data_IF_164989737906
#
_entry.id   IF_164989737906
#
_cell.length_a   1.000
_cell.length_b   1.000
_cell.length_c   1.000
_cell.angle_alpha   90.00
_cell.angle_beta   90.00
_cell.angle_gamma   90.00
#
_symmetry.space_group_name_H-M   'P 1'
#
loop_
_entity.id
_entity.type
_entity.pdbx_description
1 polymer ?
#
# COMPACT_ATOMS: atom_id res chain seq x y z
N UNK A 1 40.25 -12.44 -24.09
CA UNK A 1 39.96 -12.94 -22.61
C UNK A 1 38.53 -13.08 -21.99
N UNK A 2 37.86 -14.47 -22.18
CA UNK A 2 38.02 -15.85 -21.62
C UNK A 2 37.89 -15.64 -20.23
N UNK A 3 36.91 -16.44 -19.72
CA UNK A 3 36.54 -17.00 -18.23
C UNK A 3 34.89 -17.25 -18.08
N UNK A 4 34.33 -18.39 -19.04
CA UNK A 4 34.20 -19.34 -18.33
C UNK A 4 33.80 -20.25 -17.64
N UNK A 5 32.52 -20.69 -17.99
CA UNK A 5 31.63 -21.36 -17.34
C UNK A 5 31.86 -22.97 -15.87
N UNK A 6 30.88 -22.31 -14.84
CA UNK A 6 30.66 -23.75 -14.42
C UNK A 6 29.11 -24.20 -14.05
N UNK A 7 28.85 -25.27 -14.61
CA UNK A 7 27.11 -25.90 -14.38
C UNK A 7 27.50 -26.91 -13.68
N UNK A 8 26.51 -27.18 -12.53
CA UNK A 8 26.68 -28.18 -11.73
C UNK A 8 25.31 -28.79 -11.56
N UNK A 9 25.18 -30.02 -12.55
CA UNK A 9 23.96 -30.94 -12.14
C UNK A 9 24.16 -32.01 -11.09
N UNK A 10 23.16 -32.32 -10.14
CA UNK A 10 23.13 -33.35 -9.49
C UNK A 10 21.62 -33.84 -9.44
N UNK A 11 21.61 -35.31 -9.83
CA UNK A 11 20.50 -36.64 -10.29
C UNK A 11 19.82 -36.64 -8.95
N UNK A 12 18.66 -37.28 -9.34
CA UNK A 12 17.73 -37.88 -8.51
C UNK A 12 18.41 -39.13 -8.11
N UNK A 13 17.52 -39.80 -7.01
CA UNK A 13 17.60 -41.09 -6.83
C UNK A 13 16.45 -41.40 -5.35
N UNK A 14 15.33 -42.44 -6.07
CA UNK A 14 14.06 -42.71 -4.83
C UNK A 14 14.32 -43.77 -3.91
N UNK A 15 13.87 -43.52 -3.32
CA UNK A 15 13.84 -44.82 -2.28
C UNK A 15 12.40 -44.60 -1.18
N UNK A 16 11.18 -45.15 -1.56
CA UNK A 16 10.34 -45.54 -0.50
C UNK A 16 10.52 -46.39 0.17
N UNK A 17 9.77 -45.73 1.35
CA UNK A 17 9.16 -46.97 2.87
C UNK A 17 8.29 -46.51 3.67
N UNK A 18 6.70 -47.12 3.65
CA UNK A 18 6.29 -47.82 4.58
C UNK A 18 5.64 -47.23 5.71
N UNK A 19 4.60 -46.74 5.59
CA UNK A 19 3.09 -47.05 6.01
C UNK A 19 3.29 -47.36 7.62
N UNK A 20 3.08 -46.77 9.02
CA UNK A 20 2.87 -47.42 10.16
C UNK A 20 1.11 -47.23 10.51
N UNK A 21 0.44 -47.87 10.96
CA UNK A 21 -1.04 -47.08 10.87
C UNK A 21 -1.32 -48.18 12.59
N UNK A 22 -1.87 -47.27 13.55
CA UNK A 22 -2.68 -47.90 14.80
C UNK A 22 -3.03 -46.32 15.35
N UNK A 23 -4.69 -46.90 15.43
CA UNK A 23 -5.95 -47.28 16.18
C UNK A 23 -5.92 -47.30 17.76
N UNK A 24 -7.09 -46.40 17.58
CA UNK A 24 -8.27 -46.46 18.63
C UNK A 24 -7.77 -46.72 20.59
N UNK A 25 -9.09 -45.71 20.86
CA UNK A 25 -9.77 -45.78 22.20
C UNK A 25 -9.76 -45.17 23.62
N UNK A 26 -10.82 -44.10 23.56
CA UNK A 26 -12.01 -44.35 24.52
C UNK A 26 -11.12 -44.14 25.92
N UNK A 27 -11.93 -42.97 26.81
CA UNK A 27 -13.35 -42.63 26.85
C UNK A 27 -13.10 -42.19 28.44
N UNK A 28 -13.88 -40.81 29.17
CA UNK A 28 -14.52 -40.70 30.12
C UNK A 28 -13.41 -39.61 31.12
N UNK A 29 -14.23 -38.19 31.13
CA UNK A 29 -14.89 -37.63 31.96
C UNK A 29 -14.70 -37.76 33.46
N UNK A 30 -15.00 -36.45 34.12
CA UNK A 30 -14.71 -36.39 35.33
C UNK A 30 -14.43 -35.21 36.44
N UNK A 31 -14.94 -34.13 36.47
CA UNK A 31 -15.21 -33.20 38.00
C UNK A 31 -14.24 -31.84 37.80
N UNK A 32 -15.21 -31.13 38.16
CA UNK A 32 -14.56 -29.82 38.54
C UNK A 32 -14.37 -29.64 40.07
N UNK A 33 -13.70 -28.32 39.89
CA UNK A 33 -13.56 -27.76 41.47
C UNK A 33 -13.21 -26.28 41.61
N UNK A 34 -14.37 -25.50 42.29
CA UNK A 34 -14.27 -23.91 41.88
C UNK A 34 -12.79 -23.77 42.81
N UNK A 35 -12.45 -22.32 42.46
CA UNK A 35 -11.74 -21.60 44.23
C UNK A 35 -11.62 -19.98 43.31
N UNK A 36 -11.94 -19.34 44.67
CA UNK A 36 -12.22 -17.44 44.27
C UNK A 36 -11.45 -17.31 44.82
N UNK A 37 -10.65 -15.86 44.47
CA UNK A 37 -9.83 -15.18 45.57
C UNK A 37 -9.71 -13.64 44.88
N UNK A 38 -9.95 -12.61 45.58
CA UNK A 38 -9.74 -11.39 45.61
C UNK A 38 -9.91 -10.61 44.79
N UNK A 39 -11.01 -9.07 45.40
CA UNK A 39 -10.46 -8.06 44.75
C UNK A 39 -9.85 -7.28 45.75
N UNK A 40 -9.09 -6.19 45.25
CA UNK A 40 -8.77 -5.14 46.09
C UNK A 40 -8.68 -3.95 45.23
N UNK A 41 -9.79 -2.61 44.95
CA UNK A 41 -9.21 -1.83 45.87
C UNK A 41 -8.50 -0.78 44.87
N UNK A 42 -8.49 0.69 44.48
CA UNK A 42 -8.04 1.55 44.76
C UNK A 42 -9.10 3.04 44.31
N UNK A 43 -9.19 3.78 44.95
CA UNK A 43 -10.26 5.30 44.81
C UNK A 43 -9.38 6.44 45.54
N UNK A 44 -9.24 7.04 44.78
CA UNK A 44 -8.66 8.86 45.04
C UNK A 44 -9.09 9.74 43.47
N UNK A 45 -10.04 10.89 43.85
CA UNK A 45 -10.44 11.83 44.49
C UNK A 45 -11.32 12.94 43.84
N UNK A 46 -11.93 13.31 45.13
CA UNK A 46 -13.20 14.36 44.78
C UNK A 46 -12.75 16.06 44.32
N UNK A 47 -13.34 16.46 43.92
CA UNK A 47 -14.19 17.84 44.19
C UNK A 47 -14.49 18.65 43.24
N UNK A 48 -16.19 19.09 43.58
CA UNK A 48 -17.00 19.97 43.18
C UNK A 48 -16.41 21.37 43.35
N UNK A 49 -16.84 22.67 42.94
CA UNK A 49 -17.46 23.86 42.97
C UNK A 49 -18.58 24.52 41.98
N UNK A 50 -19.54 24.25 42.37
CA UNK A 50 -21.09 25.59 41.58
C UNK A 50 -20.39 27.01 42.38
N UNK A 51 -20.91 27.94 42.20
CA UNK A 51 -21.26 29.03 42.63
C UNK A 51 -21.95 30.31 41.66
N UNK A 52 -23.07 30.65 41.91
CA UNK A 52 -23.44 31.55 41.25
C UNK A 52 -23.46 33.36 41.48
N UNK A 53 -23.67 34.25 40.28
CA UNK A 53 -24.05 35.69 40.96
C UNK A 53 -24.22 36.28 39.83
N UNK A 54 -25.74 36.90 39.70
CA UNK A 54 -25.95 37.97 38.70
C UNK A 54 -25.54 38.92 38.31
N UNK A 55 -25.63 39.42 37.09
CA UNK A 55 -26.58 41.07 36.45
C UNK A 55 -25.90 42.25 37.27
N UNK A 56 -26.32 43.69 36.67
CA UNK A 56 -26.28 43.93 34.98
C UNK A 56 -25.97 45.19 34.46
N UNK A 57 -26.09 45.67 33.51
CA UNK A 57 -26.02 46.86 32.26
C UNK A 57 -24.99 47.88 32.80
N UNK A 58 -24.23 48.29 31.39
CA UNK A 58 -24.65 49.74 31.46
C UNK A 58 -24.16 49.96 29.71
N UNK A 59 -24.91 50.86 29.15
CA UNK A 59 -24.91 51.14 27.85
C UNK A 59 -23.99 52.15 27.68
N UNK A 60 -23.39 51.92 26.19
CA UNK A 60 -22.74 53.54 25.65
C UNK A 60 -22.57 53.37 23.76
N UNK A 61 -23.07 54.56 23.37
CA UNK A 61 -23.42 54.09 21.88
C UNK A 61 -22.27 54.89 21.33
N UNK A 62 -21.52 54.66 19.94
CA UNK A 62 -20.94 55.94 18.88
C UNK A 62 -21.09 55.02 17.38
N UNK A 63 -21.27 55.41 16.48
CA UNK A 63 -21.15 55.40 15.40
C UNK A 63 -19.85 55.10 14.19
N UNK A 64 -19.55 54.17 13.61
CA UNK A 64 -18.10 54.24 12.56
C UNK A 64 -18.59 53.30 11.46
N UNK A 65 -18.97 54.03 10.77
CA UNK A 65 -19.19 53.26 9.18
C UNK A 65 -17.89 53.43 8.78
N UNK A 66 -17.77 52.03 8.35
CA UNK A 66 -16.34 51.46 7.55
C UNK A 66 -17.31 50.29 6.55
N UNK A 67 -17.01 50.61 5.17
CA UNK A 67 -17.08 49.84 4.42
C UNK A 67 -16.42 49.11 3.53
N UNK A 68 -16.39 47.95 4.27
CA UNK A 68 -15.50 46.55 3.88
C UNK A 68 -15.68 46.33 2.61
N UNK A 69 -15.08 46.71 1.29
CA UNK A 69 -14.96 46.13 0.27
C UNK A 69 -15.03 44.35 0.36
N UNK A 70 -16.25 44.29 -0.14
CA UNK A 70 -16.55 42.89 -0.77
C UNK A 70 -15.37 42.12 -2.10
N UNK A 71 -14.34 41.93 -1.71
CA UNK A 71 -13.98 41.20 -2.64
C UNK A 71 -14.21 39.74 -3.10
N UNK A 72 -14.62 39.87 -4.19
CA UNK A 72 -15.43 38.83 -5.09
C UNK A 72 -14.23 37.89 -5.35
N UNK A 73 -13.53 36.87 -4.54
CA UNK A 73 -12.58 35.94 -4.95
C UNK A 73 -13.37 35.14 -6.20
N UNK A 74 -12.97 35.54 -7.44
CA UNK A 74 -13.32 34.67 -9.04
C UNK A 74 -12.98 33.24 -8.69
N UNK A 75 -14.24 32.11 -8.32
CA UNK A 75 -13.91 31.00 -8.59
C UNK A 75 -12.90 30.38 -9.91
N UNK A 76 -11.67 30.77 -9.68
CA UNK A 76 -10.75 30.22 -10.98
C UNK A 76 -11.09 28.76 -10.38
N UNK A 77 -11.87 27.82 -11.44
CA UNK A 77 -11.93 26.72 -11.77
C UNK A 77 -10.81 25.97 -12.20
N UNK A 78 -10.42 25.13 -10.73
CA UNK A 78 -9.12 24.48 -11.07
C UNK A 78 -9.46 23.60 -12.01
N UNK A 79 -8.78 23.18 -13.49
CA UNK A 79 -8.66 22.52 -14.22
C UNK A 79 -7.61 21.01 -13.42
N UNK A 80 -8.54 20.28 -13.16
CA UNK A 80 -7.29 18.60 -12.61
C UNK A 80 -6.57 18.09 -13.96
N UNK A 81 -5.27 17.97 -13.60
CA UNK A 81 -4.89 16.52 -14.16
C UNK A 81 -5.55 15.64 -15.33
N UNK A 82 -6.18 14.93 -16.00
CA UNK A 82 -6.79 14.35 -16.75
C UNK A 82 -6.12 12.84 -16.62
N UNK A 83 -6.53 12.01 -15.66
CA UNK A 83 -5.86 10.38 -15.52
C UNK A 83 -6.43 9.65 -16.45
N UNK A 84 -5.17 8.73 -17.19
CA UNK A 84 -5.91 7.17 -17.88
C UNK A 84 -4.51 6.54 -16.94
N UNK A 85 -5.28 5.42 -17.01
CA UNK A 85 -4.65 3.97 -15.93
C UNK A 85 -4.79 2.64 -16.87
N UNK A 86 -4.06 1.91 -16.24
CA UNK A 86 -4.70 0.08 -16.79
C UNK A 86 -3.62 -0.70 -16.29
N UNK A 87 -3.75 -1.79 -15.88
CA UNK A 87 -3.03 -2.73 -15.39
C UNK A 87 -2.92 -3.88 -16.34
N UNK A 88 -1.64 -4.88 -15.87
CA UNK A 88 -0.92 -5.80 -16.53
C UNK A 88 -0.47 -6.88 -15.86
N UNK A 89 -0.44 -8.18 -15.67
CA UNK A 89 -0.43 -8.91 -14.65
C UNK A 89 -0.26 -10.49 -15.96
N UNK A 90 1.12 -11.33 -15.56
CA UNK A 90 1.60 -12.57 -15.89
C UNK A 90 1.60 -13.31 -14.74
N UNK A 91 1.55 -14.49 -15.00
CA UNK A 91 1.92 -15.29 -13.91
C UNK A 91 3.06 -16.34 -13.45
N UNK A 92 3.98 -16.02 -14.92
CA UNK A 92 5.30 -16.21 -15.31
C UNK A 92 5.49 -17.66 -15.37
N UNK A 93 6.34 -18.56 -14.50
CA UNK A 93 6.63 -19.72 -14.27
C UNK A 93 5.83 -19.95 -12.57
N UNK A 94 4.99 -19.73 -12.21
CA UNK A 94 4.55 -19.90 -11.08
C UNK A 94 3.31 -20.35 -11.35
N UNK A 95 3.12 -21.47 -10.17
CA UNK A 95 2.62 -22.50 -10.43
C UNK A 95 0.92 -21.86 -10.41
N UNK A 96 0.50 -21.08 -9.22
CA UNK A 96 -0.32 -20.33 -9.46
C UNK A 96 -0.20 -18.28 -9.21
N UNK A 97 -0.95 -17.85 -9.70
CA UNK A 97 -1.24 -16.05 -9.79
C UNK A 97 -1.56 -15.62 -8.23
N UNK A 98 -1.14 -15.23 -8.09
CA UNK A 98 -1.11 -14.60 -6.32
C UNK A 98 -1.37 -13.39 -6.21
N UNK A 99 -0.95 -12.43 -7.10
CA UNK A 99 -1.15 -11.20 -7.46
C UNK A 99 -2.48 -10.76 -7.57
N UNK A 100 -2.80 -9.73 -7.11
CA UNK A 100 -4.48 -9.15 -7.50
C UNK A 100 -3.87 -7.26 -7.56
N UNK A 101 -4.59 -6.44 -8.68
CA UNK A 101 -4.62 -4.67 -9.15
C UNK A 101 -6.01 -4.70 -8.75
N UNK A 102 -5.85 -3.42 -8.23
CA UNK A 102 -7.11 -2.51 -8.61
C UNK A 102 -6.65 -0.97 -9.48
N UNK A 103 -7.40 -0.91 -10.37
CA UNK A 103 -7.70 0.66 -11.58
C UNK A 103 -9.23 1.09 -10.99
N UNK A 104 -9.19 2.18 -10.23
CA UNK A 104 -10.90 2.88 -10.00
C UNK A 104 -10.81 4.12 -10.29
N UNK A 105 -10.81 4.77 -11.03
CA UNK A 105 -11.10 5.82 -11.56
C UNK A 105 -11.81 6.55 -11.02
N UNK A 106 -12.95 6.00 -10.68
CA UNK A 106 -14.36 6.87 -9.85
C UNK A 106 -13.93 6.14 -8.27
N UNK A 107 -12.91 6.00 -7.81
CA UNK A 107 -13.44 5.40 -6.35
C UNK A 107 -14.60 5.63 -5.61
N UNK A 108 -14.62 7.00 -5.62
CA UNK A 108 -15.82 7.66 -4.87
C UNK A 108 -17.19 7.55 -5.06
N UNK A 109 -17.42 6.53 -6.01
CA UNK A 109 -19.03 6.52 -6.92
C UNK A 109 -19.98 6.62 -5.75
N UNK A 110 -19.93 5.23 -4.38
CA UNK A 110 -20.70 5.19 -3.85
C UNK A 110 -21.31 5.74 -2.73
N UNK A 111 -19.83 6.89 -2.82
CA UNK A 111 -19.82 7.70 -1.48
C UNK A 111 -19.66 9.07 -2.04
N UNK A 112 -20.49 9.97 -2.87
CA UNK A 112 -19.69 11.38 -3.46
C UNK A 112 -19.24 12.26 -2.79
N UNK A 113 -18.24 12.93 -3.29
CA UNK A 113 -17.74 13.93 -2.56
C UNK A 113 -17.42 14.71 -3.88
N UNK A 114 -17.28 16.56 -3.61
CA UNK A 114 -16.56 17.12 -4.54
C UNK A 114 -15.58 16.94 -4.29
N UNK A 115 -14.29 16.71 -4.13
CA UNK A 115 -13.04 16.02 -4.77
C UNK A 115 -13.39 14.94 -5.53
N UNK A 116 -12.69 14.61 -6.82
CA UNK A 116 -12.00 13.72 -7.51
C UNK A 116 -11.11 12.88 -6.60
N UNK A 117 -12.08 11.61 -6.50
CA UNK A 117 -10.98 10.13 -5.83
C UNK A 117 -11.06 9.17 -6.86
N UNK A 118 -9.88 8.70 -6.71
CA UNK A 118 -9.04 7.93 -7.83
C UNK A 118 -8.23 7.02 -6.34
N UNK A 119 -8.63 5.32 -6.98
CA UNK A 119 -7.27 4.41 -6.46
C UNK A 119 -7.06 3.20 -7.52
N UNK A 120 -5.87 2.91 -7.12
CA UNK A 120 -5.33 2.06 -7.93
C UNK A 120 -4.08 1.27 -6.92
N UNK A 121 -4.01 -0.16 -7.20
CA UNK A 121 -3.31 -0.86 -6.67
C UNK A 121 -2.82 -1.81 -6.93
N UNK A 122 -1.90 -2.35 -6.43
CA UNK A 122 -0.95 -3.63 -6.38
C UNK A 122 -1.39 -4.32 -4.96
N UNK A 123 -1.71 -5.76 -5.00
CA UNK A 123 -1.23 -6.45 -3.69
C UNK A 123 -0.63 -7.86 -4.38
N UNK A 124 0.33 -8.06 -3.78
CA UNK A 124 1.66 -9.28 -4.37
C UNK A 124 1.26 -10.85 -2.62
N UNK A 125 0.32 -11.42 -3.15
CA UNK A 125 0.19 -12.96 -2.50
C UNK A 125 0.94 -13.68 -2.23
N UNK A 126 1.14 -14.25 -1.11
CA UNK A 126 1.85 -15.37 -0.99
C UNK A 126 1.26 -16.33 0.10
N UNK A 127 1.47 -17.55 -0.10
CA UNK A 127 0.99 -18.33 0.35
C UNK A 127 -0.47 -18.75 0.20
N UNK A 128 -0.97 -18.17 -0.86
CA UNK A 128 -2.54 -18.01 -1.35
C UNK A 128 -2.86 -16.56 -1.83
N UNK A 129 -4.10 -16.53 -2.09
CA UNK A 129 -4.57 -15.07 -2.61
C UNK A 129 -5.76 -14.73 -1.92
N UNK A 130 -6.52 -15.35 -1.03
CA UNK A 130 -6.82 -14.91 -0.05
C UNK A 130 -7.02 -13.94 -0.12
N UNK A 131 -5.86 -13.37 1.25
CA UNK A 131 -5.49 -12.59 1.88
C UNK A 131 -5.43 -11.23 0.53
N UNK A 132 -5.08 -11.36 -1.11
CA UNK A 132 -4.88 -10.55 -1.55
C UNK A 132 -6.28 -10.01 -2.29
N UNK A 133 -6.79 -10.73 -2.85
CA UNK A 133 -8.39 -10.53 -3.05
C UNK A 133 -9.26 -10.14 -2.07
N UNK A 134 -9.02 -10.50 -0.66
CA UNK A 134 -10.00 -9.73 0.49
C UNK A 134 -9.26 -8.01 0.29
N UNK A 135 -8.36 -7.84 0.04
CA UNK A 135 -7.62 -6.50 0.26
C UNK A 135 -8.07 -5.49 -1.10
N UNK A 136 -8.14 -6.26 -2.18
CA UNK A 136 -8.29 -6.10 -3.25
C UNK A 136 -10.00 -5.74 -3.05
N UNK A 137 -10.67 -6.04 -2.44
CA UNK A 137 -12.16 -6.28 -2.59
C UNK A 137 -12.32 -4.76 -1.57
N UNK A 138 -11.61 -4.75 -0.27
CA UNK A 138 -12.51 -4.25 0.54
C UNK A 138 -11.48 -2.89 1.35
N UNK A 139 -10.23 -2.66 0.24
CA UNK A 139 -9.23 -1.44 1.37
C UNK A 139 -9.90 0.02 0.78
N UNK A 140 -10.19 -0.34 -0.07
CA UNK A 140 -10.48 0.99 -1.23
C UNK A 140 -11.45 1.94 -0.10
N UNK A 141 -12.89 1.26 0.09
CA UNK A 141 -14.27 1.16 0.92
C UNK A 141 -13.55 1.23 2.40
N UNK A 142 -12.48 0.77 2.76
CA UNK A 142 -12.61 0.80 4.55
C UNK A 142 -11.81 2.12 4.83
N UNK A 143 -11.36 2.88 3.97
CA UNK A 143 -10.26 3.76 3.66
C UNK A 143 -11.19 5.03 3.34
N UNK A 144 -12.33 4.79 1.98
CA UNK A 144 -13.23 6.13 2.17
C UNK A 144 -14.17 6.37 3.57
N UNK A 145 -14.57 4.76 4.41
CA UNK A 145 -15.28 5.22 5.46
C UNK A 145 -15.04 5.14 6.53
N UNK A 146 -13.18 5.69 6.67
CA UNK A 146 -12.53 5.93 7.73
C UNK A 146 -12.26 7.58 7.53
N UNK A 147 -12.77 8.58 6.68
CA UNK A 147 -13.19 10.27 6.77
C UNK A 147 -12.31 10.38 5.19
N UNK A 148 -11.33 9.35 4.48
CA UNK A 148 -11.05 9.98 3.40
C UNK A 148 -11.63 11.42 3.40
N UNK A 149 -10.63 12.46 2.71
CA UNK A 149 -11.67 13.78 2.85
C UNK A 149 -11.50 13.97 1.41
N UNK A 150 -12.96 14.34 1.11
CA UNK A 150 -13.95 14.26 -0.24
C UNK A 150 -14.14 15.27 -0.88
N UNK A 151 -13.77 16.74 0.17
CA UNK A 151 -14.75 17.72 0.17
C UNK A 151 -13.68 19.14 0.23
N UNK A 152 -12.48 19.49 0.92
CA UNK A 152 -11.35 19.82 1.03
C UNK A 152 -10.87 19.10 0.79
N UNK A 153 -9.29 18.92 0.51
CA UNK A 153 -8.17 18.85 0.74
C UNK A 153 -7.36 18.36 2.21
N UNK A 154 -7.42 17.51 2.88
CA UNK A 154 -7.02 17.72 4.36
C UNK A 154 -5.91 16.58 4.72
N UNK A 155 -4.34 16.94 4.28
CA UNK A 155 -3.14 15.67 3.81
C UNK A 155 -3.24 14.76 5.49
N UNK A 156 -3.86 15.17 6.66
CA UNK A 156 -3.34 14.58 7.85
C UNK A 156 -4.77 13.93 7.99
N UNK A 157 -6.25 14.48 7.92
CA UNK A 157 -6.97 13.47 7.54
C UNK A 157 -7.10 12.54 6.81
N UNK A 158 -6.34 12.94 5.16
CA UNK A 158 -6.24 11.73 4.52
C UNK A 158 -5.17 10.77 5.07
N UNK A 159 -4.11 10.89 5.72
CA UNK A 159 -2.88 10.07 6.02
C UNK A 159 -3.52 9.07 6.93
N UNK A 160 -4.30 9.77 8.05
CA UNK A 160 -5.25 9.29 8.96
C UNK A 160 -5.86 8.29 8.77
N UNK A 161 -7.11 8.57 7.51
CA UNK A 161 -7.87 7.70 6.78
C UNK A 161 -7.28 6.31 6.34
N UNK A 162 -5.87 6.38 5.48
CA UNK A 162 -5.24 5.65 4.98
C UNK A 162 -4.91 4.55 6.29
N UNK A 163 -4.05 4.93 7.14
CA UNK A 163 -3.80 4.19 7.84
C UNK A 163 -4.50 3.38 9.59
N UNK A 164 -5.86 4.64 8.96
CA UNK A 164 -6.95 3.28 9.84
C UNK A 164 -7.96 2.45 8.86
N UNK A 165 -7.99 2.29 7.77
CA UNK A 165 -8.25 1.81 6.17
C UNK A 165 -7.43 0.64 6.67
N UNK A 166 -6.30 0.78 6.47
CA UNK A 166 -5.16 -0.37 6.26
C UNK A 166 -5.86 -1.81 7.82
N UNK A 167 -5.75 -0.63 8.90
CA UNK A 167 -5.75 -1.36 10.47
C UNK A 167 -7.18 -1.85 10.35
N UNK A 168 -8.40 -1.40 9.78
CA UNK A 168 -9.87 -2.45 9.61
C UNK A 168 -9.80 -3.18 8.09
N UNK A 169 -9.25 -3.13 7.33
CA UNK A 169 -8.81 -3.99 6.22
C UNK A 169 -8.39 -4.96 7.22
N UNK A 170 -6.71 -5.11 7.74
CA UNK A 170 -6.34 -6.65 8.22
C UNK A 170 -7.56 -7.38 9.23
N UNK A 171 -7.86 -6.39 9.96
CA UNK A 171 -9.14 -6.84 11.46
C UNK A 171 -9.51 -7.51 10.58
N UNK A 172 -10.57 -7.00 9.86
CA UNK A 172 -11.22 -7.82 9.51
C UNK A 172 -11.09 -9.14 8.51
N UNK A 173 -9.87 -8.85 7.73
CA UNK A 173 -9.02 -10.13 7.18
C UNK A 173 -8.70 -11.20 8.14
N UNK A 174 -8.18 -10.61 9.53
CA UNK A 174 -8.19 -11.74 10.13
C UNK A 174 -9.16 -12.55 10.93
N UNK A 175 -10.05 -11.56 11.03
CA UNK A 175 -11.67 -12.74 11.59
C UNK A 175 -11.67 -13.53 10.32
N UNK A 176 -11.71 -13.49 9.13
CA UNK A 176 -12.07 -14.50 8.03
C UNK A 176 -11.16 -15.33 7.56
N UNK A 177 -9.85 -15.08 8.30
CA UNK A 177 -8.26 -16.31 7.79
C UNK A 177 -8.72 -17.22 9.36
N UNK A 178 -9.49 -16.71 10.07
CA UNK A 178 -10.00 -17.22 11.66
C UNK A 178 -10.88 -18.80 10.99
N UNK A 179 -11.74 -17.90 10.52
CA UNK A 179 -12.75 -18.60 10.23
C UNK A 179 -12.67 -19.53 8.68
N UNK A 180 -11.85 -19.15 8.14
CA UNK A 180 -11.26 -19.72 6.86
C UNK A 180 -10.24 -20.64 6.89
N UNK A 181 -9.28 -20.49 7.86
CA UNK A 181 -8.35 -21.32 7.97
C UNK A 181 -7.04 -20.94 6.85
N UNK A 182 -7.24 -19.82 6.76
CA UNK A 182 -6.05 -19.01 5.94
C UNK A 182 -4.92 -18.92 6.87
N UNK A 183 -4.00 -18.46 5.85
CA UNK A 183 -2.59 -18.92 6.59
C UNK A 183 -1.90 -17.62 5.44
N UNK A 184 -2.23 -17.24 4.50
CA UNK A 184 -1.57 -16.40 3.40
C UNK A 184 -1.59 -14.98 4.03
N UNK A 185 -0.87 -13.96 3.58
CA UNK A 185 -1.17 -12.77 3.57
C UNK A 185 -0.94 -11.88 1.78
N UNK A 186 -0.18 -10.67 2.02
CA UNK A 186 -0.32 -10.13 0.87
C UNK A 186 0.38 -8.59 1.35
N UNK A 187 1.19 -8.56 0.48
CA UNK A 187 1.78 -6.68 0.28
C UNK A 187 1.41 -5.51 -0.37
N UNK A 188 1.08 -4.57 0.12
CA UNK A 188 0.27 -3.76 -0.92
C UNK A 188 1.10 -2.72 -1.20
N UNK A 189 0.95 -2.04 -2.79
CA UNK A 189 1.21 -0.59 -2.93
C UNK A 189 -0.06 0.11 -3.35
N UNK A 190 -0.53 1.10 -3.09
CA UNK A 190 -2.02 1.41 -3.55
C UNK A 190 -1.33 3.02 -3.64
N UNK A 191 -1.99 3.47 -4.34
CA UNK A 191 -2.07 5.26 -4.44
C UNK A 191 -3.80 5.83 -4.55
N UNK A 192 -3.82 7.11 -4.16
CA UNK A 192 -5.25 7.66 -4.61
C UNK A 192 -5.15 9.10 -4.57
N UNK A 193 -6.00 9.43 -5.53
CA UNK A 193 -6.14 11.04 -6.11
C UNK A 193 -6.59 11.38 -5.72
N UNK A 194 -7.02 12.22 -4.74
CA UNK A 194 -8.04 13.47 -4.39
C UNK A 194 -7.03 14.61 -5.05
N UNK A 195 -8.61 14.93 -5.57
CA UNK A 195 -8.19 16.43 -6.73
C UNK A 195 -7.01 16.01 -7.71
N UNK A 196 -6.04 17.23 -7.05
CA UNK A 196 -4.60 16.66 -7.58
C UNK A 196 -3.62 16.56 -6.73
N UNK A 197 -4.04 15.91 -4.94
CA UNK A 197 -2.97 15.94 -4.20
C UNK A 197 -2.80 14.13 -4.59
N UNK A 198 -1.59 13.50 -4.53
CA UNK A 198 -1.53 12.20 -4.44
C UNK A 198 -1.38 11.47 -2.84
N UNK A 199 -2.02 10.18 -2.74
CA UNK A 199 -1.29 9.95 -1.77
C UNK A 199 -0.88 8.03 -1.81
N UNK A 200 0.75 7.98 -1.51
CA UNK A 200 1.00 6.82 -1.73
C UNK A 200 0.65 6.38 -0.19
N UNK A 201 0.44 4.62 -0.30
CA UNK A 201 0.85 3.95 0.87
C UNK A 201 1.32 2.71 0.49
N UNK A 202 2.12 2.40 1.29
CA UNK A 202 3.22 0.89 1.27
C UNK A 202 3.19 -0.11 2.45
N UNK A 203 2.81 -1.57 2.33
CA UNK A 203 3.10 -2.58 3.01
C UNK A 203 3.87 -3.56 2.49
N UNK A 204 4.97 -3.83 2.58
CA UNK A 204 5.78 -5.03 1.87
C UNK A 204 6.74 -4.66 0.80
N UNK A 205 7.47 -4.95 -0.03
CA UNK A 205 8.34 -4.84 -0.96
C UNK A 205 7.81 -4.24 -2.46
N UNK A 206 6.50 -4.61 -2.48
CA UNK A 206 6.04 -3.66 -3.68
C UNK A 206 6.27 -2.34 -4.10
N UNK A 207 6.62 -1.68 -4.78
CA UNK A 207 7.03 0.02 -5.41
C UNK A 207 5.99 0.66 -6.34
N UNK A 208 6.29 1.79 -5.87
CA UNK A 208 5.48 2.51 -6.59
C UNK A 208 7.01 3.78 -7.16
N UNK A 209 6.92 4.05 -8.51
CA UNK A 209 8.32 4.85 -8.90
C UNK A 209 7.19 5.77 -9.70
N UNK A 210 7.63 7.20 -9.67
CA UNK A 210 7.02 8.51 -10.69
C UNK A 210 8.15 9.23 -11.73
N UNK A 211 7.78 9.26 -12.67
CA UNK A 211 8.56 10.13 -13.75
C UNK A 211 8.36 11.16 -13.82
N UNK A 212 9.24 12.11 -13.80
CA UNK A 212 9.22 13.36 -13.25
C UNK A 212 10.27 14.15 -14.29
N UNK A 213 9.40 15.03 -15.09
CA UNK A 213 10.89 15.44 -16.30
C UNK A 213 11.40 16.62 -15.31
N UNK A 214 13.23 16.33 -16.01
CA UNK A 214 13.90 17.15 -15.43
C UNK A 214 13.76 18.28 -15.95
N UNK A 215 13.23 19.42 -15.04
CA UNK A 215 13.70 21.21 -15.44
C UNK A 215 15.35 21.52 -15.46
N UNK A 216 15.93 21.38 -16.93
CA UNK A 216 17.34 22.75 -16.75
C UNK A 216 16.43 23.68 -16.83
N UNK A 217 15.90 24.55 -15.46
CA UNK A 217 16.03 26.14 -15.87
C UNK A 217 16.89 26.49 -16.24
N UNK A 218 17.04 27.05 -17.34
CA UNK A 218 18.71 27.95 -17.56
C UNK A 218 19.33 27.66 -19.18
N UNK A 219 19.39 26.87 -19.50
CA UNK A 219 20.04 26.50 -20.86
C UNK A 219 19.85 25.39 -22.26
N UNK A 220 19.66 26.39 -23.07
CA UNK A 220 19.54 25.82 -24.74
C UNK A 220 18.62 25.23 -25.17
N UNK A 221 18.39 25.62 -26.64
CA UNK A 221 17.13 24.84 -26.87
C UNK A 221 17.47 23.03 -26.70
N UNK A 222 16.17 22.71 -25.74
CA UNK A 222 15.57 21.40 -25.18
C UNK A 222 15.43 20.27 -26.57
N UNK A 223 16.03 19.85 -27.23
CA UNK A 223 15.84 18.67 -28.27
C UNK A 223 14.49 18.22 -27.46
N UNK A 224 13.14 18.52 -28.06
CA UNK A 224 11.78 17.52 -27.66
C UNK A 224 11.89 16.33 -27.58
N UNK A 225 13.23 15.49 -28.88
CA UNK A 225 13.50 14.40 -28.61
C UNK A 225 13.64 13.33 -27.73
N UNK A 226 14.48 14.79 -26.61
CA UNK A 226 15.12 14.05 -25.74
C UNK A 226 14.50 14.43 -24.06
N UNK A 227 13.63 14.61 -23.95
CA UNK A 227 12.73 14.83 -22.67
C UNK A 227 13.34 13.72 -21.68
N UNK A 228 14.46 13.58 -20.75
CA UNK A 228 14.55 12.87 -19.97
C UNK A 228 14.20 12.86 -18.84
N UNK A 229 13.12 12.12 -18.70
CA UNK A 229 12.29 11.67 -17.26
C UNK A 229 13.50 11.22 -16.19
N UNK A 230 13.20 11.61 -14.89
CA UNK A 230 13.64 11.29 -13.67
C UNK A 230 12.85 9.91 -13.06
N UNK A 231 13.36 9.07 -12.62
CA UNK A 231 12.79 8.10 -12.21
C UNK A 231 12.45 8.46 -10.28
N UNK A 232 11.53 8.93 -9.84
CA UNK A 232 11.71 9.04 -8.19
C UNK A 232 10.97 7.70 -7.67
N UNK A 233 11.90 7.27 -6.58
CA UNK A 233 10.74 5.56 -5.63
C UNK A 233 9.82 6.32 -4.91
N UNK A 234 8.50 6.38 -5.03
CA UNK A 234 7.89 6.60 -3.72
C UNK A 234 7.60 6.25 -2.49
N UNK A 235 8.32 4.23 -2.48
CA UNK A 235 8.32 3.69 -1.37
C UNK A 235 9.46 3.51 -1.08
N UNK A 236 9.31 2.86 0.20
CA UNK A 236 10.40 2.01 0.84
C UNK A 236 9.49 0.52 1.29
N UNK A 237 10.96 -0.17 0.65
CA UNK A 237 10.49 -1.54 1.02
C UNK A 237 10.41 -1.89 2.38
N UNK A 238 9.73 -3.08 2.61
CA UNK A 238 9.44 -3.19 4.59
C UNK A 238 10.46 -4.92 4.45
N UNK A 239 11.51 -4.94 4.37
CA UNK A 239 11.90 -6.49 4.43
C UNK A 239 12.62 -6.34 6.10
N UNK A 240 12.09 -7.67 6.82
CA UNK A 240 12.21 -8.34 8.16
C UNK A 240 13.64 -7.99 8.44
N UNK A 241 14.52 -8.17 7.71
CA UNK A 241 16.39 -7.75 8.15
C UNK A 241 16.58 -6.11 8.41
N UNK A 242 15.81 -5.21 7.29
CA UNK A 242 16.15 -3.77 7.64
C UNK A 242 16.26 -3.48 9.01
N UNK A 243 17.02 -2.43 9.39
CA UNK A 243 17.03 -2.34 11.03
C UNK A 243 15.81 -1.96 11.46
N UNK A 244 15.25 -0.87 11.64
CA UNK A 244 14.08 -0.24 11.87
C UNK A 244 12.95 -1.62 12.24
N UNK A 245 12.27 -2.25 11.15
CA UNK A 245 11.67 -3.26 10.69
C UNK A 245 11.96 -4.51 11.94
N UNK A 246 13.52 -4.92 11.59
CA UNK A 246 14.00 -5.87 12.77
C UNK A 246 14.09 -5.44 14.34
N UNK A 247 14.25 -4.63 14.46
CA UNK A 247 14.21 -3.78 15.87
C UNK A 247 12.14 -4.17 16.41
N UNK A 248 11.63 -3.27 15.36
CA UNK A 248 10.35 -3.60 15.71
C UNK A 248 10.02 -5.40 16.01
N UNK A 249 10.04 -6.10 15.36
CA UNK A 249 10.02 -7.78 15.36
C UNK A 249 10.71 -7.95 16.44
N UNK A 250 12.25 -7.61 16.80
CA UNK A 250 12.69 -7.99 18.11
C UNK A 250 11.98 -7.57 19.47
N UNK A 251 11.33 -6.67 19.50
CA UNK A 251 10.48 -6.08 20.46
C UNK A 251 9.41 -6.20 20.85
N UNK A 252 8.85 -6.81 20.13
CA UNK A 252 7.81 -7.51 19.32
C UNK A 252 8.02 -9.19 20.44
N UNK A 253 8.90 -9.65 20.65
CA UNK A 253 9.59 -10.88 20.58
C UNK A 253 9.46 -11.90 19.40
N UNK A 254 9.21 -11.29 18.36
CA UNK A 254 10.21 -12.18 17.02
C UNK A 254 11.65 -12.03 16.75
N UNK A 255 12.06 -12.96 15.85
CA UNK A 255 13.30 -13.35 15.90
C UNK A 255 13.31 -13.00 14.22
N UNK A 256 14.60 -12.94 13.66
CA UNK A 256 14.99 -12.91 12.43
C UNK A 256 16.19 -13.01 12.10
N UNK A 257 16.03 -14.15 11.50
CA UNK A 257 17.31 -15.07 10.83
C UNK A 257 18.77 -14.39 10.58
N UNK A 258 19.48 -15.03 10.41
CA UNK A 258 20.76 -14.57 9.44
C UNK A 258 19.77 -14.61 7.64
N UNK A 259 19.52 -15.48 7.37
CA UNK A 259 18.65 -15.49 5.92
C UNK A 259 17.74 -14.42 5.36
N UNK A 260 17.44 -13.37 6.42
CA UNK A 260 16.69 -12.47 6.81
C UNK A 260 15.52 -12.01 6.51
N UNK A 261 14.39 -13.38 7.01
CA UNK A 261 13.72 -13.65 7.40
C UNK A 261 13.26 -13.84 8.64
N UNK A 262 11.69 -12.71 9.01
CA UNK A 262 10.96 -13.44 10.13
C UNK A 262 10.34 -14.45 10.54
N UNK A 263 10.79 -15.06 11.40
CA UNK A 263 11.03 -16.43 12.23
C UNK A 263 10.88 -17.48 11.15
N UNK A 264 12.61 -16.85 10.08
CA UNK A 264 13.03 -18.24 9.30
C UNK A 264 12.04 -18.46 8.00
N UNK A 265 11.00 -17.44 8.20
CA UNK A 265 9.77 -18.05 7.37
C UNK A 265 9.22 -16.94 6.30
N UNK A 266 9.34 -15.85 6.73
CA UNK A 266 8.55 -14.64 5.98
C UNK A 266 10.11 -13.71 5.53
N UNK A 267 9.88 -12.87 4.43
CA UNK A 267 11.05 -12.21 4.02
C UNK A 267 10.31 -10.83 4.01
N UNK A 268 9.29 -10.32 4.28
CA UNK A 268 8.19 -9.23 4.73
C UNK A 268 8.02 -8.84 6.02
N UNK A 269 7.94 -7.91 6.10
CA UNK A 269 8.10 -7.58 7.43
C UNK A 269 6.30 -6.68 7.97
N UNK A 270 6.05 -6.60 6.85
CA UNK A 270 4.40 -6.08 6.74
C UNK A 270 4.18 -6.33 5.64
N UNK A 271 2.29 -6.79 6.10
CA UNK A 271 1.67 -7.15 4.55
C UNK A 271 0.25 -7.82 5.79
N UNK A 272 -0.61 -7.63 4.60
CA UNK A 272 -2.19 -8.16 5.08
C UNK A 272 -1.96 -9.16 5.60
N UNK A 273 -2.81 -10.20 6.65
CA UNK A 273 -3.05 -11.68 6.92
C UNK A 273 -1.82 -11.54 7.74
N UNK A 274 -1.11 -13.08 7.16
CA UNK A 274 -0.56 -14.14 8.07
C UNK A 274 -0.26 -14.06 9.42
N UNK A 275 -1.55 -14.52 10.00
CA UNK A 275 -2.17 -14.55 11.07
C UNK A 275 -0.66 -14.97 12.31
N UNK A 276 -0.63 -16.05 11.84
CA UNK A 276 0.66 -16.50 12.79
C UNK A 276 2.31 -15.46 13.02
N UNK A 277 1.81 -14.80 12.75
CA UNK A 277 3.11 -13.73 12.62
C UNK A 277 2.57 -12.48 13.36
N UNK A 278 1.34 -11.78 13.54
CA UNK A 278 0.93 -10.97 13.90
C UNK A 278 1.38 -10.60 15.22
N UNK A 279 1.46 -11.07 15.94
CA UNK A 279 2.05 -11.21 17.95
C UNK A 279 3.64 -11.30 17.41
N UNK A 280 4.41 -11.63 16.46
CA UNK A 280 6.06 -11.82 16.70
C UNK A 280 6.27 -10.39 16.04
N UNK A 281 5.56 -9.50 15.42
CA UNK A 281 6.06 -8.37 14.84
C UNK A 281 5.89 -8.31 13.42
N UNK A 282 5.07 -8.65 13.04
CA UNK A 282 4.59 -8.69 11.46
C UNK A 282 3.42 -7.46 11.44
N UNK A 283 3.45 -6.74 11.09
CA UNK A 283 1.93 -5.45 10.77
C UNK A 283 1.76 -4.97 9.37
N UNK A 284 0.39 -4.61 9.77
CA UNK A 284 -0.33 -3.98 8.70
C UNK A 284 -0.25 -2.59 8.29
N UNK A 285 0.68 -1.92 9.14
CA UNK A 285 0.64 -0.77 9.37
C UNK A 285 1.56 0.07 8.07
N UNK A 286 0.65 0.92 6.92
CA UNK A 286 1.52 1.33 5.90
C UNK A 286 2.22 2.76 6.21
N UNK A 287 3.26 2.90 5.71
CA UNK A 287 3.98 4.08 5.27
C UNK A 287 3.14 4.61 4.38
N UNK A 288 3.21 5.94 4.50
CA UNK A 288 2.18 6.69 4.22
C UNK A 288 2.69 8.09 3.53
N UNK A 289 2.84 8.27 2.06
CA UNK A 289 3.81 9.39 1.74
C UNK A 289 2.56 10.68 1.03
N UNK A 290 2.91 11.83 0.33
CA UNK A 290 1.84 12.71 0.03
C UNK A 290 2.34 13.57 -1.00
N UNK A 291 1.86 14.20 -1.97
CA UNK A 291 2.72 14.83 -2.70
C UNK A 291 1.24 15.46 -3.45
N UNK A 292 1.90 16.74 -4.47
CA UNK A 292 1.14 17.76 -5.14
C UNK A 292 1.20 17.37 -6.49
N UNK A 293 0.73 16.99 -7.69
CA UNK A 293 0.48 17.12 -9.14
C UNK A 293 1.12 18.00 -9.62
N UNK A 294 2.37 17.83 -10.76
CA UNK A 294 2.39 19.03 -11.04
C UNK A 294 2.60 18.78 -12.59
N UNK A 295 2.89 19.44 -13.77
CA UNK A 295 3.02 19.65 -15.08
C UNK A 295 4.28 18.55 -15.30
N UNK A 296 5.25 18.71 -14.31
CA UNK A 296 6.55 17.55 -14.77
C UNK A 296 6.03 16.33 -14.88
N UNK A 297 5.09 16.11 -13.46
CA UNK A 297 4.55 14.52 -12.97
C UNK A 297 4.22 14.11 -14.94
N UNK A 298 4.92 13.27 -15.35
CA UNK A 298 4.41 11.92 -16.50
C UNK A 298 3.33 11.36 -16.10
N UNK A 299 3.72 10.28 -15.45
CA UNK A 299 2.94 9.20 -15.06
C UNK A 299 3.89 8.04 -13.32
N UNK A 300 3.21 7.41 -12.64
CA UNK A 300 3.49 6.63 -11.90
C UNK A 300 3.52 5.27 -12.57
N UNK A 301 4.29 4.26 -11.82
CA UNK A 301 4.25 3.38 -12.44
C UNK A 301 3.86 1.93 -10.99
N UNK A 302 3.25 1.53 -10.50
CA UNK A 302 3.27 0.39 -9.76
C UNK A 302 3.55 -0.70 -10.04
N UNK A 303 4.55 -1.80 -9.09
CA UNK A 303 4.38 -3.06 -9.77
C UNK A 303 4.94 -4.05 -8.19
N UNK A 304 4.63 -4.84 -8.56
CA UNK A 304 4.99 -6.70 -7.48
C UNK A 304 6.57 -6.36 -7.22
N UNK A 305 7.13 -7.11 -6.82
CA UNK A 305 8.53 -7.64 -6.80
C UNK A 305 9.19 -8.16 -7.84
N UNK A 306 7.80 -8.74 -8.39
CA UNK A 306 8.48 -9.98 -9.83
C UNK A 306 8.59 -8.85 -10.63
N UNK A 307 8.28 -7.47 -11.00
CA UNK A 307 8.35 -6.36 -11.96
C UNK A 307 9.71 -5.74 -11.50
N UNK A 308 10.34 -5.41 -10.15
CA UNK A 308 11.56 -4.49 -9.35
C UNK A 308 12.77 -5.62 -9.77
N UNK A 309 12.76 -6.95 -9.49
CA UNK A 309 13.26 -7.93 -9.63
C UNK A 309 14.42 -7.99 -10.35
N UNK A 310 13.79 -7.76 -11.77
CA UNK A 310 14.25 -7.70 -13.09
C UNK A 310 14.07 -6.46 -13.96
N UNK A 311 13.64 -5.13 -13.09
CA UNK A 311 13.78 -3.55 -13.84
C UNK A 311 14.36 -2.70 -12.68
N UNK A 312 15.35 -2.43 -13.12
CA UNK A 312 15.49 -1.16 -12.21
C UNK A 312 14.50 0.09 -12.37
N UNK A 313 14.78 1.12 -11.58
CA UNK A 313 13.09 2.21 -11.59
C UNK A 313 13.55 3.03 -12.84
N UNK A 314 14.66 3.37 -13.17
CA UNK A 314 15.24 4.49 -14.00
C UNK A 314 14.86 3.68 -15.49
N UNK A 315 15.29 2.17 -15.91
CA UNK A 315 15.32 1.38 -16.40
C UNK A 315 13.67 1.00 -16.92
N UNK A 316 13.08 1.15 -16.00
CA UNK A 316 11.37 0.87 -16.41
C UNK A 316 10.82 1.95 -16.98
N UNK A 317 11.44 3.30 -15.76
CA UNK A 317 10.93 4.65 -16.40
C UNK A 317 11.40 4.86 -18.08
N UNK A 318 12.35 4.81 -18.08
CA UNK A 318 12.60 4.52 -19.58
C UNK A 318 12.18 4.06 -20.80
N UNK A 319 12.06 2.88 -20.33
CA UNK A 319 11.02 1.89 -21.23
C UNK A 319 9.77 2.49 -21.42
N UNK A 320 9.26 2.52 -20.61
CA UNK A 320 7.41 2.82 -20.34
C UNK A 320 7.46 4.25 -21.04
N UNK A 321 8.52 5.30 -20.68
CA UNK A 321 8.27 6.60 -21.61
C UNK A 321 8.46 6.15 -23.57
N UNK A 322 9.15 5.63 -23.51
CA UNK A 322 9.43 4.87 -25.27
C UNK A 322 8.25 3.95 -25.66
N UNK A 323 7.40 3.43 -25.29
CA UNK A 323 6.33 2.63 -25.43
C UNK A 323 5.60 3.92 -25.38
N UNK A 324 4.86 4.97 -24.45
CA UNK A 324 4.16 6.13 -24.72
C UNK A 324 4.38 7.06 -25.54
N UNK A 325 5.31 7.30 -26.19
CA UNK A 325 6.27 7.55 -27.25
C UNK A 325 5.31 7.28 -28.39
N UNK A 326 5.69 5.93 -28.54
CA UNK A 326 4.97 4.94 -29.80
C UNK A 326 3.80 4.73 -29.72
N UNK A 327 3.14 4.57 -28.78
CA UNK A 327 1.67 3.87 -29.11
C UNK A 327 0.45 4.82 -28.31
N UNK A 328 1.13 5.96 -27.19
CA UNK A 328 0.57 6.91 -26.88
C UNK A 328 -0.87 6.60 -25.77
N UNK A 329 -0.70 5.33 -25.52
CA UNK A 329 -1.55 4.04 -24.65
C UNK A 329 -1.27 3.40 -23.62
N UNK A 330 -1.53 3.54 -21.95
CA UNK A 330 -1.11 3.42 -20.99
C UNK A 330 -1.70 1.74 -20.99
N UNK A 331 -2.36 1.28 -21.46
CA UNK A 331 -2.88 0.00 -21.97
C UNK A 331 -1.55 -0.79 -22.31
N UNK A 332 -1.41 -0.60 -24.14
CA UNK A 332 0.01 -0.91 -24.27
C UNK A 332 1.10 -0.84 -23.99
N UNK A 333 1.21 -0.02 -23.32
CA UNK A 333 2.81 0.57 -22.38
C UNK A 333 2.89 -0.21 -21.44
N UNK A 334 1.80 -0.73 -20.96
CA UNK A 334 2.05 -1.68 -19.54
C UNK A 334 1.87 -3.01 -19.63
N UNK A 335 1.21 -3.38 -20.84
CA UNK A 335 1.53 -4.88 -21.09
C UNK A 335 2.61 -5.03 -21.31
N UNK A 336 3.11 -4.51 -22.34
CA UNK A 336 4.91 -4.41 -23.15
C UNK A 336 5.56 -4.35 -21.88
N UNK A 337 5.35 -3.59 -20.99
CA UNK A 337 6.23 -3.60 -19.71
C UNK A 337 6.24 -5.21 -19.04
N UNK A 338 5.02 -5.46 -18.89
CA UNK A 338 4.76 -6.67 -18.01
C UNK A 338 5.42 -8.15 -18.82
N UNK A 339 5.15 -8.05 -20.45
CA UNK A 339 5.72 -8.53 -21.56
C UNK A 339 7.37 -9.21 -20.94
N UNK A 340 7.62 -7.93 -21.62
CA UNK A 340 9.12 -7.72 -21.30
C UNK A 340 9.93 -8.14 -19.91
N UNK A 341 9.26 -8.02 -18.83
CA UNK A 341 9.59 -8.15 -17.56
C UNK A 341 9.72 -9.75 -17.58
N UNK A 342 8.60 -10.78 -17.91
CA UNK A 342 8.79 -12.30 -18.10
C UNK A 342 9.30 -12.94 -19.29
N UNK A 343 9.37 -12.11 -20.43
CA UNK A 343 9.59 -13.52 -21.40
C UNK A 343 11.21 -13.04 -21.69
N UNK A 344 11.93 -11.51 -21.76
CA UNK A 344 13.00 -11.15 -22.43
C UNK A 344 13.70 -11.19 -21.31
N UNK A 345 13.43 -10.68 -19.93
CA UNK A 345 13.84 -10.47 -18.97
C UNK A 345 13.75 -11.54 -17.50
N UNK A 346 12.95 -12.25 -18.34
CA UNK A 346 12.99 -13.78 -17.53
C UNK A 346 12.77 -13.73 -16.28
N UNK A 347 11.87 -12.81 -15.76
CA UNK A 347 11.18 -12.97 -14.49
C UNK A 347 10.57 -14.47 -13.89
N UNK A 348 10.56 -14.56 -12.93
CA UNK A 348 10.53 -15.85 -12.55
C UNK A 348 9.34 -15.80 -11.01
N UNK A 349 8.84 -15.11 -11.08
CA UNK A 349 7.50 -14.82 -9.92
C UNK A 349 6.29 -13.99 -10.82
N UNK A 350 4.93 -13.91 -10.27
CA UNK A 350 4.43 -13.57 -10.48
C UNK A 350 4.22 -12.11 -10.97
N UNK A 351 4.09 -11.20 -11.85
CA UNK A 351 4.48 -9.92 -12.33
C UNK A 351 3.44 -9.39 -12.58
N UNK A 352 3.10 -8.18 -12.16
CA UNK A 352 1.87 -7.70 -11.74
C UNK A 352 2.38 -5.89 -12.07
N UNK A 353 1.79 -4.76 -13.06
CA UNK A 353 2.17 -3.70 -12.86
C UNK A 353 0.77 -3.20 -13.39
N UNK A 354 0.80 -1.79 -12.89
CA UNK A 354 -0.18 -0.38 -12.89
C UNK A 354 0.17 0.76 -13.20
N UNK A 355 0.14 1.16 -14.77
CA UNK A 355 0.29 2.65 -15.21
C UNK A 355 -0.51 3.51 -14.89
N UNK A 356 -0.15 4.42 -14.40
CA UNK A 356 -1.18 5.77 -14.52
C UNK A 356 -0.30 7.29 -14.93
N UNK A 357 -1.05 7.52 -16.04
CA UNK A 357 -0.33 8.47 -16.89
C UNK A 357 -1.36 9.76 -16.58
N UNK A 358 -0.58 10.92 -16.38
CA UNK A 358 -1.09 12.24 -16.67
C UNK A 358 -0.78 12.69 -17.33
N UNK A 359 -2.08 13.31 -17.87
CA UNK A 359 -2.30 13.68 -19.03
C UNK A 359 -2.54 15.19 -19.01
N UNK A 360 -1.74 16.31 -18.86
CA UNK A 360 -1.89 17.65 -18.99
C UNK A 360 -2.26 18.81 -20.17
#
# INVERSE_FOLDING_TARGET
MAHQKREGSYADDDSTSKRIKGTDTASETGDSVESSVSQQMDAEARRTCQKESEAPSDKCVSDGECAANSKVLGEQKMVLTVVEADAADDKGCRHTMEDAWVVLPNAGAESPGSLRCVHFAIYDGHGGRLAADYAQKHLHQNVIAAGLPRELMDIKAAKKAVIEGFRRTDESLLQESTKGNWQDGATAVCVWILGQTVVVANVGDAKAVLARSISTEGEGVVDETKSQLKAIVLTREHKAIFSQERSRIQKAGGSVGSNGRLQGRIEVSRAFGDRQFKKVGLIATPDVHSFELTKKDHFIILGCDGLWGVFGPGDAVEFVQNQLKETSSATLAVRRLVKEAVRERRCKDNCTAVLIVFRH
#
